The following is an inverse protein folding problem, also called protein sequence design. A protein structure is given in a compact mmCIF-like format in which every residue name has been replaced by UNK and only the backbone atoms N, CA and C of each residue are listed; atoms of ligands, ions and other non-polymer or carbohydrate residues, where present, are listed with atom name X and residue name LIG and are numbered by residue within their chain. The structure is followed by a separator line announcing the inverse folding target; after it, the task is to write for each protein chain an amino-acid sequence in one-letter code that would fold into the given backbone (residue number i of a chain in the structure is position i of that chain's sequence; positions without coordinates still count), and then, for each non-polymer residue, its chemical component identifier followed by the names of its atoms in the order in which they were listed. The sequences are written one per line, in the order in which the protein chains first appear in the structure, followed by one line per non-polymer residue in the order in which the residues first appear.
data_IF_296106106586
#
_entry.id   IF_296106106586
#
_cell.length_a   1.000
_cell.length_b   1.000
_cell.length_c   1.000
_cell.angle_alpha   90.00
_cell.angle_beta   90.00
_cell.angle_gamma   90.00
#
_symmetry.space_group_name_H-M   'P 1'
#
loop_
_entity.id
_entity.type
_entity.pdbx_description
1 polymer ?
#
# COMPACT_ATOMS: atom_id res chain seq x y z
N UNK A 1 -24.94 13.20 4.11
CA UNK A 1 -24.55 12.76 5.07
C UNK A 1 -22.67 12.58 5.36
N UNK A 2 -21.70 13.59 5.38
CA UNK A 2 -20.54 13.53 4.62
C UNK A 2 -19.63 13.30 5.89
N UNK A 3 -19.10 11.63 5.78
CA UNK A 3 -18.53 11.20 6.89
C UNK A 3 -16.69 11.55 6.92
N UNK A 4 -16.54 12.67 7.62
CA UNK A 4 -15.43 13.21 8.30
C UNK A 4 -14.50 12.41 7.72
N UNK A 5 -13.25 12.51 6.68
CA UNK A 5 -12.47 11.80 6.69
C UNK A 5 -11.19 11.48 8.14
N UNK A 6 -10.98 10.11 8.11
CA UNK A 6 -10.30 9.85 9.27
C UNK A 6 -9.01 11.13 9.71
N UNK A 7 -8.83 11.18 10.94
CA UNK A 7 -8.17 12.41 11.32
C UNK A 7 -6.74 12.30 10.51
N UNK A 8 -6.22 11.52 9.73
CA UNK A 8 -5.01 11.46 9.39
C UNK A 8 -5.27 11.79 8.06
N UNK A 9 -6.37 12.01 7.17
CA UNK A 9 -6.31 12.57 5.97
C UNK A 9 -6.49 13.72 6.03
N UNK A 10 -6.84 14.44 7.27
CA UNK A 10 -7.27 15.94 7.21
C UNK A 10 -5.35 16.58 7.45
N UNK A 11 -4.54 15.70 7.91
CA UNK A 11 -3.04 16.26 7.80
C UNK A 11 -2.53 17.05 6.47
N UNK A 12 -3.35 16.83 5.43
CA UNK A 12 -2.36 16.69 4.06
C UNK A 12 -2.63 18.80 3.62
N UNK A 13 -3.67 18.63 4.46
CA UNK A 13 -4.02 19.86 4.01
C UNK A 13 -3.43 21.14 4.86
N UNK A 14 -3.12 20.95 6.36
CA UNK A 14 -2.84 21.82 7.29
C UNK A 14 -1.18 21.50 7.42
N UNK A 15 -0.83 20.57 7.07
CA UNK A 15 0.82 20.80 6.93
C UNK A 15 1.41 21.99 6.07
N UNK A 16 0.81 22.58 5.75
CA UNK A 16 1.65 24.17 4.95
C UNK A 16 2.06 25.25 5.49
N UNK A 17 1.20 25.23 7.18
CA UNK A 17 1.83 26.47 7.54
C UNK A 17 2.42 26.47 8.79
N UNK A 18 3.36 25.88 8.85
CA UNK A 18 4.38 25.71 10.24
C UNK A 18 5.65 25.18 9.85
N UNK A 19 6.10 25.59 9.08
CA UNK A 19 7.42 24.70 8.42
C UNK A 19 8.58 26.16 8.32
N UNK A 20 8.07 26.76 9.17
CA UNK A 20 9.83 28.09 9.12
C UNK A 20 10.39 27.64 10.27
N UNK A 21 10.98 26.56 10.39
CA UNK A 21 12.34 26.76 11.20
C UNK A 21 13.66 26.16 10.27
N UNK A 22 14.30 26.66 10.27
CA UNK A 22 16.35 26.85 9.92
C UNK A 22 17.01 25.76 10.64
N UNK A 23 16.58 24.90 10.38
CA UNK A 23 17.91 23.88 10.82
C UNK A 23 17.55 22.54 10.78
N UNK A 24 19.12 21.51 9.46
CA UNK A 24 18.57 20.48 9.36
C UNK A 24 18.71 19.37 10.82
N UNK A 25 17.65 18.38 11.35
CA UNK A 25 17.55 17.93 11.68
C UNK A 25 17.85 16.43 11.97
N UNK A 26 18.05 15.58 13.41
CA UNK A 26 18.86 14.11 12.99
C UNK A 26 17.47 13.05 12.24
N UNK A 27 17.48 11.89 12.31
CA UNK A 27 17.24 11.03 11.47
C UNK A 27 15.65 10.78 12.23
N UNK A 28 16.07 10.58 13.99
CA UNK A 28 15.18 10.16 15.51
C UNK A 28 13.67 11.56 15.51
N UNK A 29 14.37 12.40 14.93
CA UNK A 29 13.43 13.78 15.19
C UNK A 29 12.67 13.85 13.98
N UNK A 30 12.95 13.47 12.75
CA UNK A 30 12.19 13.51 11.76
C UNK A 30 11.39 12.15 11.62
N UNK A 31 11.93 11.28 12.42
CA UNK A 31 11.04 9.78 12.73
C UNK A 31 9.59 10.27 13.39
N UNK A 32 10.04 10.89 14.42
CA UNK A 32 8.78 11.30 15.40
C UNK A 32 8.37 12.34 15.05
N UNK A 33 8.57 13.34 14.12
CA UNK A 33 7.90 14.48 13.66
C UNK A 33 6.57 13.79 12.76
N UNK A 34 7.70 13.01 11.87
CA UNK A 34 6.57 12.22 10.53
C UNK A 34 5.53 10.90 11.19
N UNK A 35 5.66 10.50 12.68
CA UNK A 35 4.93 9.44 13.21
C UNK A 35 5.21 8.09 12.39
N UNK A 36 6.51 7.92 12.25
CA UNK A 36 6.93 6.63 11.33
C UNK A 36 8.69 6.09 12.32
N UNK A 37 9.28 5.52 11.73
CA UNK A 37 10.24 4.61 12.28
C UNK A 37 11.42 5.28 11.64
N UNK A 38 12.66 5.02 12.31
CA UNK A 38 13.86 5.58 11.70
C UNK A 38 14.17 4.56 10.99
N UNK A 39 13.79 3.24 10.89
CA UNK A 39 13.92 2.20 9.74
C UNK A 39 13.23 2.18 8.55
N UNK A 40 11.90 2.97 9.06
CA UNK A 40 11.45 3.35 7.65
C UNK A 40 12.14 4.55 6.93
N UNK A 41 12.57 5.40 7.62
CA UNK A 41 13.10 6.27 6.99
C UNK A 41 14.18 5.67 6.17
N UNK A 42 14.86 5.41 6.81
CA UNK A 42 16.78 4.17 6.22
C UNK A 42 16.16 3.37 4.98
N UNK A 43 14.95 2.71 4.83
CA UNK A 43 14.71 2.09 3.78
C UNK A 43 14.19 3.21 2.49
N UNK A 44 13.38 4.44 2.42
CA UNK A 44 12.95 5.25 1.87
C UNK A 44 14.29 5.77 1.07
N UNK A 45 15.23 5.97 2.51
CA UNK A 45 16.59 6.59 1.80
C UNK A 45 17.07 5.30 0.65
N UNK A 46 16.97 3.96 0.95
CA UNK A 46 17.65 3.13 0.31
C UNK A 46 17.27 2.88 -1.00
N UNK A 47 15.90 3.13 -1.00
CA UNK A 47 14.48 3.26 -2.26
C UNK A 47 15.14 4.58 -3.21
N UNK A 48 16.01 5.11 -3.06
CA UNK A 48 15.96 6.79 -3.10
C UNK A 48 14.99 7.51 -3.30
N UNK A 49 14.46 7.45 -2.29
CA UNK A 49 12.64 8.29 -2.02
C UNK A 49 13.30 9.60 -1.35
N UNK A 50 14.00 9.21 -0.26
CA UNK A 50 14.79 10.21 0.63
C UNK A 50 16.26 10.44 0.09
N UNK A 51 16.44 11.94 0.14
CA UNK A 51 17.95 12.61 -0.30
C UNK A 51 18.04 13.29 0.82
N UNK A 52 18.92 12.98 2.38
CA UNK A 52 19.26 13.61 3.34
C UNK A 52 20.55 14.93 2.72
N UNK A 53 20.43 15.85 3.04
CA UNK A 53 21.84 16.88 3.24
C UNK A 53 23.05 15.82 3.91
N UNK A 54 24.40 16.70 3.34
CA UNK A 54 25.22 16.15 4.27
C UNK A 54 25.82 17.28 4.77
N UNK A 55 26.10 17.22 5.95
CA UNK A 55 27.06 18.38 7.00
C UNK A 55 28.37 18.56 6.64
N UNK A 56 28.97 19.42 6.83
CA UNK A 56 30.15 19.78 6.44
C UNK A 56 31.08 18.27 7.43
N UNK A 57 30.79 17.99 8.49
CA UNK A 57 31.14 16.80 8.76
C UNK A 57 31.10 15.42 8.68
N UNK A 58 30.33 15.51 7.42
CA UNK A 58 29.93 14.51 6.97
C UNK A 58 28.50 13.32 7.12
N UNK A 59 28.03 14.00 8.67
CA UNK A 59 26.33 13.68 9.18
C UNK A 59 25.66 14.24 8.00
N UNK A 60 24.50 12.88 8.62
CA UNK A 60 23.04 12.84 7.23
C UNK A 60 22.46 14.02 8.09
N UNK A 61 21.53 14.83 7.55
CA UNK A 61 20.94 16.20 7.64
C UNK A 61 19.67 16.42 6.98
N UNK A 62 18.90 16.16 7.79
CA UNK A 62 17.43 16.02 7.22
C UNK A 62 16.76 17.48 7.24
N UNK A 63 16.66 18.24 5.59
CA UNK A 63 16.03 19.77 6.38
C UNK A 63 14.38 19.57 6.30
N UNK A 64 14.14 20.20 6.82
CA UNK A 64 12.24 20.49 6.79
C UNK A 64 11.62 20.53 5.96
N UNK A 65 12.33 20.32 4.90
CA UNK A 65 11.60 20.54 3.46
C UNK A 65 11.12 18.49 3.08
N UNK A 66 11.86 17.51 4.02
CA UNK A 66 12.19 16.30 3.72
C UNK A 66 10.78 15.70 4.59
N UNK A 67 10.31 16.34 5.70
CA UNK A 67 9.34 16.10 6.50
C UNK A 67 8.23 16.26 5.49
N UNK A 68 7.66 16.91 4.84
CA UNK A 68 6.34 17.20 4.23
C UNK A 68 7.01 16.16 2.81
N UNK A 69 7.96 15.48 2.86
CA UNK A 69 7.64 14.03 1.41
C UNK A 69 7.64 13.07 2.09
N UNK A 70 8.46 13.00 3.72
CA UNK A 70 7.77 11.87 4.41
C UNK A 70 6.70 11.19 4.93
N UNK A 71 5.84 13.00 5.04
CA UNK A 71 4.48 12.84 5.45
C UNK A 71 3.81 12.16 3.68
N UNK A 72 3.68 12.26 2.55
CA UNK A 72 3.40 12.17 1.25
C UNK A 72 3.87 10.75 1.45
N UNK A 73 4.91 10.18 1.46
CA UNK A 73 5.73 9.02 1.85
C UNK A 73 4.41 8.02 2.43
N UNK A 74 4.59 8.79 3.76
CA UNK A 74 3.85 7.30 4.61
C UNK A 74 2.40 7.46 4.41
N UNK A 75 1.38 8.38 3.74
CA UNK A 75 0.30 8.44 4.02
C UNK A 75 0.19 7.65 2.81
N UNK A 76 0.43 7.85 1.55
CA UNK A 76 0.40 7.19 0.43
C UNK A 76 0.88 5.48 0.44
N UNK A 77 2.06 5.18 0.98
CA UNK A 77 1.75 4.09 2.00
C UNK A 77 0.40 3.15 2.88
N UNK A 78 -0.09 4.31 3.44
CA UNK A 78 -1.17 4.10 4.58
C UNK A 78 -2.43 3.26 3.37
N UNK A 79 -2.34 3.89 2.49
CA UNK A 79 -3.52 3.59 1.57
C UNK A 79 -3.05 2.57 0.53
N UNK A 80 -2.03 1.84 0.64
CA UNK A 80 -2.00 0.58 -0.10
C UNK A 80 -1.17 1.05 -1.50
N UNK A 81 -0.49 2.34 -1.60
CA UNK A 81 0.57 2.33 -2.72
C UNK A 81 1.75 1.74 -2.29
N UNK A 82 2.69 1.01 -3.44
CA UNK A 82 3.69 0.41 -3.27
C UNK A 82 5.34 1.80 -3.46
N UNK A 83 5.85 1.23 -3.16
CA UNK A 83 7.47 2.65 -2.84
C UNK A 83 7.50 3.18 -4.12
N UNK A 84 7.45 2.23 -5.13
CA UNK A 84 7.66 2.68 -6.99
C UNK A 84 7.05 3.60 -6.98
N UNK A 85 5.38 3.29 -7.21
CA UNK A 85 4.65 3.70 -7.69
C UNK A 85 4.69 5.20 -6.91
N UNK A 86 5.05 5.64 -5.46
CA UNK A 86 5.57 6.91 -5.03
C UNK A 86 6.60 7.75 -5.27
N UNK A 87 7.51 6.69 -5.65
CA UNK A 87 8.88 7.33 -6.53
C UNK A 87 8.19 7.86 -8.03
N UNK A 88 7.30 7.07 -8.65
CA UNK A 88 6.63 8.54 -9.64
C UNK A 88 6.29 9.56 -9.68
N UNK A 89 5.61 9.92 -8.57
CA UNK A 89 4.79 10.95 -8.59
C UNK A 89 5.81 12.22 -7.84
N UNK A 90 6.99 11.73 -6.92
CA UNK A 90 7.29 12.40 -5.77
C UNK A 90 7.67 14.04 -6.68
N UNK A 91 8.59 13.19 -7.59
CA UNK A 91 9.65 14.62 -8.59
C UNK A 91 8.37 15.30 -8.69
N UNK A 92 6.76 14.80 -8.84
CA UNK A 92 6.17 16.35 -9.82
C UNK A 92 5.60 16.77 -8.30
N UNK A 93 5.18 16.25 -7.15
CA UNK A 93 5.04 16.52 -5.38
C UNK A 93 6.01 17.49 -5.11
N UNK A 94 7.28 17.30 -5.54
CA UNK A 94 8.30 18.24 -4.78
C UNK A 94 8.32 19.36 -5.63
N UNK A 95 8.56 19.71 -6.76
CA UNK A 95 8.26 20.84 -7.72
C UNK A 95 6.99 21.71 -7.90
N UNK A 96 6.04 20.93 -6.98
CA UNK A 96 4.40 21.84 -6.84
C UNK A 96 3.77 21.53 -7.52
N UNK A 97 4.20 20.46 -9.20
CA UNK A 97 3.61 19.98 -10.01
C UNK A 97 1.78 19.28 -10.39
N UNK A 98 2.22 18.33 -9.38
CA UNK A 98 1.10 17.62 -9.04
C UNK A 98 -0.11 18.27 -8.43
N UNK A 99 -1.26 18.13 -9.36
CA UNK A 99 -2.42 18.96 -9.35
C UNK A 99 -3.46 17.81 -8.12
N UNK A 100 -4.08 18.77 -7.84
CA UNK A 100 -5.89 18.23 -7.32
C UNK A 100 -6.24 17.19 -8.32
N UNK A 101 -6.58 17.37 -9.41
CA UNK A 101 -6.97 16.39 -10.58
C UNK A 101 -6.19 15.77 -10.94
N UNK A 102 -4.60 15.63 -10.77
CA UNK A 102 -3.66 14.50 -11.34
C UNK A 102 -4.07 14.05 -9.61
N UNK A 103 -4.18 14.17 -8.19
CA UNK A 103 -4.59 13.07 -7.32
C UNK A 103 -5.30 12.44 -7.35
N UNK A 104 -6.68 13.38 -7.75
CA UNK A 104 -7.65 12.99 -7.83
C UNK A 104 -7.70 11.29 -8.69
N UNK A 105 -7.15 11.55 -9.56
CA UNK A 105 -7.47 10.14 -11.15
C UNK A 105 -6.07 9.52 -10.21
N UNK A 106 -5.19 9.15 -9.69
CA UNK A 106 -4.64 8.27 -8.65
C UNK A 106 -5.33 7.94 -7.34
N UNK A 107 -6.23 8.74 -7.21
CA UNK A 107 -7.11 8.00 -5.93
C UNK A 107 -8.18 7.09 -6.76
N UNK A 108 -8.59 7.48 -7.90
CA UNK A 108 -10.13 6.80 -8.28
C UNK A 108 -9.43 5.64 -8.96
N UNK A 109 -7.92 5.69 -9.68
CA UNK A 109 -7.32 4.14 -10.25
C UNK A 109 -7.00 3.39 -9.12
N UNK A 110 -6.90 3.65 -7.93
CA UNK A 110 -6.17 2.99 -6.52
C UNK A 110 -7.91 2.15 -6.07
N UNK A 111 -9.08 3.27 -6.42
CA UNK A 111 -10.35 2.16 -5.63
C UNK A 111 -10.54 1.50 -6.65
N UNK A 112 -10.44 1.66 -7.57
CA UNK A 112 -11.09 0.38 -8.98
C UNK A 112 -10.03 -0.66 -8.85
N UNK A 113 -8.69 -0.61 -7.93
CA UNK A 113 -7.85 -2.06 -8.27
C UNK A 113 -8.47 -2.72 -6.63
N UNK A 114 -9.04 -1.98 -5.86
CA UNK A 114 -9.50 -2.59 -4.69
C UNK A 114 -11.06 -3.01 -4.51
N UNK A 115 -11.64 -2.54 -5.91
CA UNK A 115 -12.84 -2.64 -5.36
C UNK A 115 -12.71 -4.32 -6.49
N UNK A 116 -11.89 -4.04 -7.42
CA UNK A 116 -11.61 -5.53 -8.68
C UNK A 116 -11.04 -6.55 -7.50
N UNK A 117 -9.92 -6.29 -6.25
CA UNK A 117 -9.56 -7.29 -5.39
C UNK A 117 -10.71 -7.30 -4.68
N UNK A 118 -11.63 -6.50 -4.15
CA UNK A 118 -12.81 -7.20 -3.62
C UNK A 118 -13.89 -8.22 -4.02
N UNK A 119 -13.93 -8.45 -5.16
CA UNK A 119 -14.66 -8.81 -6.33
C UNK A 119 -14.12 -10.55 -6.29
N UNK A 120 -12.30 -10.53 -6.58
CA UNK A 120 -11.92 -11.46 -6.69
C UNK A 120 -12.23 -12.19 -5.10
N UNK A 121 -11.62 -11.75 -4.13
CA UNK A 121 -12.06 -12.42 -2.76
C UNK A 121 -13.01 -12.81 -2.67
N UNK A 122 -14.06 -12.10 -3.14
CA UNK A 122 -15.27 -12.73 -2.64
C UNK A 122 -16.08 -13.55 -3.38
N UNK A 123 -15.96 -13.77 -4.81
CA UNK A 123 -15.73 -14.93 -5.52
C UNK A 123 -15.11 -16.74 -4.83
N UNK A 124 -13.95 -15.99 -4.41
CA UNK A 124 -13.00 -17.18 -4.21
C UNK A 124 -13.76 -17.66 -2.49
N UNK A 125 -14.48 -16.66 -1.75
CA UNK A 125 -15.13 -16.86 -0.28
C UNK A 125 -16.22 -18.00 -0.36
N UNK A 126 -16.92 -17.26 -1.81
CA UNK A 126 -18.01 -18.38 -2.23
C UNK A 126 -17.43 -19.66 -2.90
N UNK A 127 -16.66 -19.65 -3.30
CA UNK A 127 -15.92 -20.92 -3.70
C UNK A 127 -15.32 -22.21 -2.82
N UNK A 128 -14.88 -21.14 -1.86
CA UNK A 128 -14.68 -22.17 -0.57
C UNK A 128 -15.71 -22.36 -0.03
N UNK A 129 -16.90 -21.49 0.26
CA UNK A 129 -18.13 -21.57 1.56
C UNK A 129 -18.98 -22.63 0.46
N UNK A 130 -19.03 -23.00 -0.86
CA UNK A 130 -19.74 -23.94 -1.39
C UNK A 130 -18.88 -25.16 -1.15
N UNK A 131 -18.06 -25.17 -1.22
CA UNK A 131 -17.04 -26.65 -0.86
C UNK A 131 -16.94 -27.07 0.49
N UNK A 132 -17.26 -26.00 1.55
CA UNK A 132 -17.66 -26.80 2.65
C UNK A 132 -18.81 -27.35 3.08
N UNK A 133 -20.55 -26.94 2.06
CA UNK A 133 -21.38 -27.33 1.70
C UNK A 133 -21.33 -28.60 1.30
N UNK A 134 -20.83 -29.59 0.37
CA UNK A 134 -20.10 -29.89 -0.28
C UNK A 134 -19.42 -31.59 0.85
N UNK A 135 -18.87 -30.52 1.25
CA UNK A 135 -17.99 -31.86 2.60
C UNK A 135 -19.05 -32.44 3.18
N UNK A 136 -19.83 -31.14 4.10
CA UNK A 136 -21.00 -31.68 4.90
C UNK A 136 -22.10 -32.71 4.50
N UNK A 137 -21.99 -32.69 3.30
CA UNK A 137 -23.42 -33.10 2.31
C UNK A 137 -22.68 -34.90 2.22
N UNK A 138 -21.41 -35.17 2.20
CA UNK A 138 -20.44 -35.87 1.59
C UNK A 138 -20.52 -36.73 3.27
N UNK A 139 -20.19 -36.17 4.01
CA UNK A 139 -20.35 -36.29 5.61
C UNK A 139 -21.73 -37.10 6.30
N UNK A 140 -23.12 -36.51 5.72
CA UNK A 140 -23.90 -36.71 6.58
C UNK A 140 -24.54 -38.23 5.52
N UNK A 141 -23.78 -38.59 4.11
CA UNK A 141 -24.13 -39.88 3.34
C UNK A 141 -24.14 -40.48 4.28
N UNK A 142 -25.13 -41.37 4.48
CA UNK A 142 -24.51 -42.86 5.23
C UNK A 142 -24.01 -43.98 4.45
N UNK A 143 -22.79 -44.34 4.99
CA UNK A 143 -22.02 -45.68 4.23
C UNK A 143 -22.62 -46.58 3.95
N UNK A 144 -22.79 -46.26 2.63
CA UNK A 144 -23.16 -47.35 1.75
C UNK A 144 -22.04 -47.74 0.40
N UNK A 145 -21.43 -48.96 0.46
CA UNK A 145 -20.07 -49.17 -0.29
C UNK A 145 -19.38 -48.49 -0.80
N UNK A 146 -18.21 -48.57 -1.27
CA UNK A 146 -17.61 -47.04 -2.26
C UNK A 146 -18.07 -47.71 -3.84
N UNK A 147 -19.33 -46.77 -3.91
CA UNK A 147 -18.71 -46.63 -5.17
C UNK A 147 -18.41 -45.44 -5.47
N UNK A 148 -17.43 -45.57 -7.07
CA UNK A 148 -16.40 -44.80 -7.06
C UNK A 148 -16.43 -43.26 -6.81
N UNK A 149 -15.78 -42.80 -6.06
CA UNK A 149 -15.94 -41.87 -5.69
C UNK A 149 -15.59 -40.90 -6.75
N UNK A 150 -16.91 -39.72 -7.25
CA UNK A 150 -16.85 -38.74 -8.20
C UNK A 150 -16.09 -37.62 -7.14
N UNK A 151 -14.79 -37.74 -8.27
CA UNK A 151 -14.15 -36.26 -7.71
C UNK A 151 -14.93 -35.29 -7.29
N UNK A 152 -14.11 -34.06 -6.29
CA UNK A 152 -14.53 -33.20 -5.57
C UNK A 152 -14.15 -31.85 -6.65
N UNK A 153 -15.21 -31.47 -7.29
CA UNK A 153 -15.19 -29.86 -8.54
C UNK A 153 -14.71 -28.82 -7.77
N UNK A 154 -13.29 -29.15 -7.68
CA UNK A 154 -12.47 -28.37 -7.92
C UNK A 154 -12.23 -27.59 -9.09
N UNK A 155 -11.91 -26.06 -8.60
CA UNK A 155 -11.81 -25.55 -10.09
C UNK A 155 -10.19 -26.02 -11.07
N UNK A 156 -10.39 -26.46 -12.23
CA UNK A 156 -8.81 -26.43 -12.80
C UNK A 156 -8.54 -25.54 -12.57
N UNK A 157 -7.28 -25.60 -11.98
CA UNK A 157 -6.34 -24.65 -12.00
C UNK A 157 -6.02 -24.25 -13.65
N UNK A 158 -6.32 -23.00 -14.18
CA UNK A 158 -5.20 -22.22 -15.12
C UNK A 158 -4.17 -23.07 -15.62
N UNK A 159 -4.10 -23.65 -16.72
CA UNK A 159 -2.77 -24.62 -17.13
C UNK A 159 -1.90 -23.69 -17.55
N UNK A 160 -1.14 -22.66 -16.67
CA UNK A 160 -0.34 -22.07 -16.90
C UNK A 160 0.81 -23.16 -17.39
N UNK A 161 1.06 -22.55 -18.41
CA UNK A 161 2.75 -23.45 -19.16
C UNK A 161 3.41 -22.05 -18.88
N UNK A 162 4.38 -22.66 -17.77
CA UNK A 162 5.27 -22.30 -17.89
C UNK A 162 6.11 -22.75 -18.80
N UNK A 163 6.29 -21.62 -19.61
CA UNK A 163 7.62 -21.44 -20.73
C UNK A 163 8.90 -21.23 -19.83
N UNK A 164 9.71 -22.52 -19.58
CA UNK A 164 10.99 -22.72 -19.32
C UNK A 164 11.68 -21.65 -20.73
N UNK A 165 12.91 -20.91 -19.59
CA UNK A 165 13.82 -20.42 -20.11
C UNK A 165 15.34 -21.07 -20.32
N UNK A 166 15.69 -21.03 -21.43
CA UNK A 166 17.48 -22.01 -21.08
C UNK A 166 18.35 -20.94 -20.77
#
# INVERSE_FOLDING_TARGET
HGACPPARVACLIFVQHELRQHGGMLISELAERCGTTVHALRHYEKCGLLQPARRANGWRDYPAALQREVVFITMSRAIGFSLREIGEWLPAYRSHRLTLAQLDEIMAQRLADIDARLAELTRLRQAVTDHRVWIRQQQQRPTRTPAATAAPPWPRSPSGRVKGKP
#
